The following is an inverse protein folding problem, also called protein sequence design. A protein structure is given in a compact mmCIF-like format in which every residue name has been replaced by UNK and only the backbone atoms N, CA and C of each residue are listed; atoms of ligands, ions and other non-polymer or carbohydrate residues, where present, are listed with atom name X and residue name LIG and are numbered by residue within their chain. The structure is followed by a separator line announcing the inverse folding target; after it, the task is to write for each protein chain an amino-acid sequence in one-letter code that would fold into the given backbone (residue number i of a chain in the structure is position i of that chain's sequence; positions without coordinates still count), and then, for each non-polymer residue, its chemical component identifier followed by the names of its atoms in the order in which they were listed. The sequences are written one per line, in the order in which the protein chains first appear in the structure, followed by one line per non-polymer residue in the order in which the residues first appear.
data_IF_837202059668
#
_entry.id   IF_837202059668
#
_cell.length_a   1.000
_cell.length_b   1.000
_cell.length_c   1.000
_cell.angle_alpha   90.00
_cell.angle_beta   90.00
_cell.angle_gamma   90.00
#
_symmetry.space_group_name_H-M   'P 1'
#
loop_
_entity.id
_entity.type
_entity.pdbx_description
1 polymer ?
#
# COMPACT_ATOMS: atom_id res chain seq x y z
N UNK A 1 6.74 -24.57 -3.24
CA UNK A 1 7.29 -23.23 -3.21
C UNK A 1 7.68 -23.18 -4.86
N UNK A 2 7.01 -22.19 -5.88
CA UNK A 2 7.93 -22.01 -7.14
C UNK A 2 9.04 -22.13 -7.08
N UNK A 3 9.33 -20.52 -6.50
CA UNK A 3 10.34 -20.16 -6.87
C UNK A 3 11.46 -20.78 -6.81
N UNK A 4 11.38 -21.52 -5.71
CA UNK A 4 12.91 -22.56 -5.26
C UNK A 4 12.95 -23.34 -6.41
N UNK A 5 12.41 -23.52 -7.39
CA UNK A 5 12.51 -24.46 -8.30
C UNK A 5 13.11 -23.76 -9.50
N UNK A 6 13.27 -22.58 -9.08
CA UNK A 6 14.52 -21.55 -9.97
C UNK A 6 16.14 -21.34 -9.54
N UNK A 7 17.01 -22.43 -10.27
CA UNK A 7 18.14 -21.64 -9.45
C UNK A 7 18.64 -20.74 -10.12
N UNK A 8 19.78 -20.03 -8.93
CA UNK A 8 20.42 -18.64 -9.22
C UNK A 8 21.74 -19.02 -9.75
N UNK A 9 22.34 -18.69 -11.05
CA UNK A 9 23.49 -18.31 -11.42
C UNK A 9 24.68 -18.86 -10.31
N UNK A 10 25.64 -19.20 -10.32
CA UNK A 10 26.35 -19.52 -9.45
C UNK A 10 27.35 -17.97 -8.85
N UNK A 11 27.40 -17.44 -9.98
CA UNK A 11 27.93 -16.18 -10.06
C UNK A 11 27.32 -15.36 -9.46
N UNK A 12 26.13 -15.15 -9.62
CA UNK A 12 25.01 -14.40 -8.60
C UNK A 12 24.74 -14.74 -7.25
N UNK A 13 24.64 -16.03 -6.81
CA UNK A 13 24.31 -16.47 -5.24
C UNK A 13 25.17 -15.67 -4.29
N UNK A 14 26.37 -14.73 -4.33
CA UNK A 14 26.60 -14.35 -3.18
C UNK A 14 25.68 -12.80 -3.19
N UNK A 15 25.34 -12.14 -3.63
CA UNK A 15 24.14 -11.39 -3.66
C UNK A 15 22.95 -11.58 -2.39
N UNK A 16 22.86 -12.60 -2.40
CA UNK A 16 21.66 -13.60 -1.74
C UNK A 16 22.23 -13.92 -0.20
N UNK A 17 23.71 -13.45 0.31
CA UNK A 17 23.63 -14.42 1.36
C UNK A 17 22.83 -13.24 2.55
N UNK A 18 23.10 -14.26 3.78
CA UNK A 18 22.38 -13.75 4.77
C UNK A 18 23.23 -14.60 6.02
N UNK A 19 23.19 -13.30 7.06
CA UNK A 19 23.25 -14.31 8.68
C UNK A 19 22.71 -14.97 9.21
N UNK A 20 23.02 -16.53 9.74
CA UNK A 20 22.26 -16.99 10.44
C UNK A 20 22.39 -17.26 11.63
N UNK A 21 21.79 -17.36 12.83
CA UNK A 21 22.32 -17.07 14.39
C UNK A 21 21.49 -18.41 15.41
N UNK A 22 21.86 -19.40 14.90
CA UNK A 22 21.31 -20.49 16.33
C UNK A 22 20.75 -20.08 17.59
N UNK A 23 21.32 -19.66 17.81
CA UNK A 23 21.14 -18.44 19.56
C UNK A 23 21.11 -17.11 19.89
N UNK A 24 19.75 -16.78 19.03
CA UNK A 24 19.71 -15.15 19.38
C UNK A 24 19.74 -15.14 20.79
N UNK A 25 20.25 -14.08 21.31
CA UNK A 25 20.33 -13.43 22.82
C UNK A 25 21.69 -13.45 23.37
N UNK A 26 23.02 -14.00 23.05
CA UNK A 26 24.55 -13.61 24.14
C UNK A 26 24.79 -12.68 22.67
N UNK A 27 25.75 -11.64 23.91
CA UNK A 27 26.46 -10.76 23.25
C UNK A 27 26.95 -11.01 21.66
N UNK A 28 26.98 -9.92 21.00
CA UNK A 28 27.22 -10.47 19.34
C UNK A 28 28.92 -10.10 19.28
N UNK A 29 29.47 -8.88 19.97
CA UNK A 29 30.84 -8.93 20.06
C UNK A 29 32.04 -10.18 19.55
N UNK A 30 31.97 -10.77 20.11
CA UNK A 30 32.37 -12.12 20.12
C UNK A 30 31.81 -13.62 19.19
N UNK A 31 30.76 -13.00 18.34
CA UNK A 31 30.05 -14.35 18.14
C UNK A 31 29.95 -14.44 16.65
N UNK A 32 30.95 -15.90 16.41
CA UNK A 32 30.95 -16.30 14.96
C UNK A 32 29.50 -16.55 14.09
N UNK A 33 29.29 -15.87 13.48
CA UNK A 33 27.81 -15.88 12.88
C UNK A 33 28.14 -17.01 11.62
N UNK A 34 27.17 -17.40 11.29
CA UNK A 34 26.96 -18.47 10.33
C UNK A 34 26.78 -17.16 8.61
N UNK A 35 27.56 -17.25 7.93
CA UNK A 35 26.96 -16.90 6.38
C UNK A 35 26.40 -18.01 5.37
N UNK A 36 25.20 -18.00 5.25
CA UNK A 36 24.38 -18.87 3.92
C UNK A 36 24.17 -18.20 2.84
N UNK A 37 23.85 -18.33 1.83
CA UNK A 37 23.19 -17.73 0.26
C UNK A 37 22.46 -19.08 -0.52
N UNK A 38 21.64 -18.17 -0.71
CA UNK A 38 20.60 -18.91 -1.61
C UNK A 38 21.06 -19.46 -2.78
N UNK A 39 21.08 -20.78 -3.38
CA UNK A 39 20.95 -21.68 -4.65
C UNK A 39 19.68 -21.12 -5.42
N UNK A 40 18.31 -21.08 -5.09
CA UNK A 40 17.02 -20.61 -5.64
C UNK A 40 16.61 -19.63 -5.25
N UNK A 41 15.77 -18.84 -6.22
CA UNK A 41 15.37 -17.70 -6.45
C UNK A 41 14.19 -17.50 -4.96
N UNK A 42 15.01 -16.28 -4.45
CA UNK A 42 14.14 -15.33 -3.03
C UNK A 42 12.90 -15.36 -2.76
N UNK A 43 12.16 -15.59 -1.93
CA UNK A 43 10.66 -15.19 -1.80
C UNK A 43 10.71 -13.67 -1.13
N UNK A 44 9.95 -13.13 -1.45
CA UNK A 44 10.14 -11.37 -0.97
C UNK A 44 10.98 -10.34 -1.76
N UNK A 45 11.62 -11.20 -3.12
CA UNK A 45 12.49 -10.03 -3.80
C UNK A 45 11.46 -9.37 -5.30
N UNK A 46 12.22 -8.24 -5.53
CA UNK A 46 11.48 -7.57 -6.55
C UNK A 46 11.15 -7.77 -7.43
N UNK A 47 12.53 -8.67 -7.89
CA UNK A 47 12.92 -9.50 -9.56
C UNK A 47 11.72 -10.94 -9.19
N UNK A 48 11.74 -11.72 -8.15
CA UNK A 48 11.41 -12.37 -8.42
C UNK A 48 10.45 -13.22 -8.96
N UNK A 49 9.36 -12.31 -8.95
CA UNK A 49 8.02 -12.49 -9.76
C UNK A 49 8.23 -12.58 -11.12
N UNK A 50 8.92 -11.40 -11.80
CA UNK A 50 9.35 -11.80 -12.80
C UNK A 50 10.19 -12.85 -13.92
N UNK A 51 11.35 -13.51 -12.56
CA UNK A 51 11.72 -14.53 -13.13
C UNK A 51 10.91 -15.67 -13.08
N UNK A 52 10.00 -16.10 -12.28
CA UNK A 52 9.05 -16.76 -12.37
C UNK A 52 8.32 -16.24 -13.17
N UNK A 53 7.77 -15.77 -13.93
CA UNK A 53 6.52 -15.70 -14.75
C UNK A 53 7.42 -15.77 -16.13
N UNK A 54 8.52 -15.73 -16.33
CA UNK A 54 9.29 -15.98 -17.61
C UNK A 54 9.84 -17.17 -17.84
N UNK A 55 9.98 -17.45 -16.57
CA UNK A 55 10.13 -19.21 -16.46
C UNK A 55 9.40 -20.13 -16.66
N UNK A 56 8.16 -19.46 -16.77
CA UNK A 56 6.84 -20.22 -16.85
C UNK A 56 6.43 -19.98 -18.59
N UNK A 57 6.38 -19.00 -18.74
CA UNK A 57 6.39 -18.61 -20.30
C UNK A 57 7.29 -18.58 -21.24
N UNK A 58 8.47 -19.55 -20.57
CA UNK A 58 9.48 -20.16 -21.45
C UNK A 58 8.73 -21.83 -21.78
N UNK A 59 8.59 -22.73 -20.84
CA UNK A 59 8.08 -23.78 -20.73
C UNK A 59 6.97 -24.11 -21.62
N UNK A 60 5.98 -22.62 -21.06
CA UNK A 60 4.68 -23.05 -22.28
C UNK A 60 4.89 -23.17 -23.39
N UNK A 61 5.99 -22.51 -23.94
CA UNK A 61 5.94 -22.12 -25.73
C UNK A 61 6.29 -23.94 -26.14
N UNK A 62 6.81 -24.67 -25.04
CA UNK A 62 6.55 -26.24 -25.74
C UNK A 62 5.22 -26.87 -25.91
N UNK A 63 4.19 -26.36 -25.34
CA UNK A 63 3.00 -26.80 -25.47
C UNK A 63 1.44 -26.04 -26.85
N UNK A 64 2.37 -25.06 -27.45
CA UNK A 64 2.14 -24.12 -28.10
C UNK A 64 0.96 -25.12 -29.16
N UNK A 65 1.26 -26.07 -29.76
CA UNK A 65 0.77 -26.81 -30.99
C UNK A 65 -0.03 -28.32 -30.26
N UNK A 66 -0.16 -28.09 -29.37
CA UNK A 66 -0.39 -29.14 -28.12
C UNK A 66 -1.35 -29.03 -27.47
N UNK A 67 -1.39 -28.23 -26.67
CA UNK A 67 -2.79 -27.93 -25.61
C UNK A 67 -3.02 -25.87 -25.89
N UNK A 68 -3.59 -25.54 -26.74
CA UNK A 68 -3.54 -24.34 -27.58
C UNK A 68 -4.75 -23.56 -26.43
N UNK A 69 -5.82 -24.51 -25.76
CA UNK A 69 -6.51 -23.53 -25.09
C UNK A 69 -6.40 -23.13 -23.96
N UNK A 70 -5.81 -24.69 -22.91
CA UNK A 70 -5.01 -24.46 -21.60
C UNK A 70 -3.81 -23.32 -21.47
N UNK A 71 -3.07 -23.59 -22.71
CA UNK A 71 -1.80 -22.56 -22.71
C UNK A 71 -2.35 -21.29 -22.74
N UNK A 72 -3.42 -20.98 -23.39
CA UNK A 72 -4.03 -19.60 -23.28
C UNK A 72 -4.54 -19.03 -21.73
N UNK A 73 -5.49 -20.32 -20.96
CA UNK A 73 -6.10 -20.21 -19.88
C UNK A 73 -4.72 -19.69 -19.43
N UNK A 74 -3.35 -20.67 -19.18
CA UNK A 74 -2.46 -20.79 -18.22
C UNK A 74 -2.07 -19.43 -18.17
N UNK A 75 -1.79 -18.57 -19.71
CA UNK A 75 -1.32 -17.22 -19.72
C UNK A 75 -2.05 -15.99 -19.33
N UNK A 76 -3.27 -16.31 -19.15
CA UNK A 76 -3.96 -15.57 -19.10
C UNK A 76 -4.90 -15.29 -17.09
N UNK A 77 -4.69 -16.55 -16.57
CA UNK A 77 -4.91 -17.07 -15.36
C UNK A 77 -3.91 -17.17 -14.29
N UNK A 78 -2.90 -17.61 -14.67
CA UNK A 78 -1.71 -17.86 -13.80
C UNK A 78 -1.20 -16.49 -13.33
N UNK A 79 -0.96 -15.77 -11.33
CA UNK A 79 -0.46 -14.85 -11.10
C UNK A 79 0.48 -15.76 -9.95
N UNK A 80 1.17 -14.93 -10.33
CA UNK A 80 2.45 -15.77 -9.60
C UNK A 80 2.69 -17.04 -9.28
N UNK A 81 2.08 -17.58 -8.24
CA UNK A 81 1.58 -19.42 -7.84
C UNK A 81 0.31 -19.98 -7.67
N UNK A 82 -0.46 -18.40 -8.03
CA UNK A 82 -1.97 -19.27 -8.07
C UNK A 82 -2.66 -19.02 -9.21
N UNK A 83 -3.37 -20.27 -9.93
CA UNK A 83 -3.78 -20.54 -10.96
C UNK A 83 -5.39 -20.47 -10.84
N UNK A 84 -6.26 -19.66 -11.32
CA UNK A 84 -7.41 -18.98 -11.75
C UNK A 84 -8.48 -19.01 -12.74
N UNK A 85 -9.17 -20.81 -13.24
CA UNK A 85 -9.53 -20.21 -14.33
C UNK A 85 -11.29 -20.92 -14.20
N UNK A 86 -11.93 -20.14 -14.79
CA UNK A 86 -13.44 -21.00 -15.42
C UNK A 86 -13.39 -21.41 -16.55
N UNK A 87 -14.03 -22.23 -16.54
CA UNK A 87 -14.98 -23.05 -17.95
C UNK A 87 -16.38 -23.28 -18.18
N UNK A 88 -16.23 -23.71 -19.13
CA UNK A 88 -18.19 -23.64 -19.39
C UNK A 88 -19.21 -24.67 -18.90
N UNK A 89 -18.00 -26.15 -18.88
CA UNK A 89 -18.53 -26.90 -18.67
C UNK A 89 -17.51 -27.74 -17.26
N UNK A 90 -18.05 -29.03 -16.92
CA UNK A 90 -17.36 -29.95 -16.15
C UNK A 90 -16.10 -30.40 -16.94
N UNK A 91 -16.58 -31.44 -18.28
CA UNK A 91 -15.28 -31.68 -19.13
C UNK A 91 -14.30 -30.83 -19.27
N UNK A 92 -14.53 -29.56 -19.88
CA UNK A 92 -13.46 -28.84 -20.24
C UNK A 92 -12.45 -28.16 -19.07
N UNK A 93 -13.63 -28.13 -17.78
CA UNK A 93 -12.43 -27.63 -16.57
C UNK A 93 -11.84 -28.79 -16.40
N UNK A 94 -12.21 -30.47 -16.26
CA UNK A 94 -11.38 -31.40 -16.16
C UNK A 94 -10.39 -31.60 -16.70
N UNK A 95 -10.65 -31.35 -18.05
CA UNK A 95 -9.32 -31.40 -19.11
C UNK A 95 -8.24 -30.27 -18.92
N UNK A 96 -8.19 -28.79 -18.70
CA UNK A 96 -7.69 -27.67 -18.13
C UNK A 96 -6.95 -28.17 -16.98
N UNK A 97 -7.48 -28.89 -16.08
CA UNK A 97 -6.93 -29.47 -15.13
C UNK A 97 -5.82 -30.38 -15.60
N UNK A 98 -5.93 -31.18 -16.41
CA UNK A 98 -5.36 -32.28 -16.31
C UNK A 98 -3.89 -31.85 -17.23
N UNK A 99 -4.06 -31.03 -18.29
CA UNK A 99 -3.47 -30.29 -19.24
C UNK A 99 -2.65 -29.44 -18.56
N UNK A 100 -2.78 -28.51 -17.84
CA UNK A 100 -2.31 -27.58 -16.85
C UNK A 100 -1.55 -28.26 -15.58
N UNK A 101 -1.99 -29.38 -15.01
CA UNK A 101 -1.04 -30.33 -14.19
C UNK A 101 0.33 -30.69 -14.97
N UNK A 102 -0.35 -31.57 -16.29
CA UNK A 102 0.98 -32.07 -16.71
C UNK A 102 1.94 -31.07 -17.57
N UNK A 103 1.42 -29.54 -17.91
CA UNK A 103 2.17 -28.70 -18.15
C UNK A 103 3.46 -28.52 -17.10
N UNK A 104 2.62 -28.19 -16.02
CA UNK A 104 3.74 -27.22 -14.72
C UNK A 104 4.44 -28.76 -14.05
N UNK A 105 3.88 -29.73 -14.35
CA UNK A 105 4.71 -30.86 -13.43
C UNK A 105 5.99 -31.03 -14.46
N UNK A 106 5.97 -30.42 -15.36
CA UNK A 106 6.90 -30.74 -16.51
C UNK A 106 7.86 -29.42 -16.41
N UNK A 107 7.61 -28.64 -16.06
CA UNK A 107 8.38 -27.45 -15.24
C UNK A 107 9.05 -27.85 -13.73
N UNK A 108 8.66 -28.63 -13.07
CA UNK A 108 8.83 -29.03 -11.59
C UNK A 108 8.26 -28.27 -10.51
N UNK A 109 6.74 -27.52 -11.30
CA UNK A 109 6.65 -26.52 -10.77
C UNK A 109 4.33 -27.19 -10.01
N UNK A 110 4.75 -27.97 -9.58
CA UNK A 110 3.51 -29.12 -9.57
C UNK A 110 2.22 -28.36 -9.06
N UNK A 111 0.76 -27.90 -10.07
CA UNK A 111 -0.39 -27.49 -9.33
C UNK A 111 -0.97 -28.11 -8.37
N UNK A 112 -1.17 -27.99 -6.79
CA UNK A 112 -1.59 -28.97 -5.62
C UNK A 112 -2.78 -27.69 -5.26
N UNK A 113 -3.51 -28.42 -4.01
CA UNK A 113 -4.83 -27.45 -3.55
C UNK A 113 -5.72 -27.15 -4.38
N UNK A 114 -6.32 -27.84 -5.30
CA UNK A 114 -7.00 -27.87 -6.42
C UNK A 114 -8.34 -27.47 -5.46
N UNK A 115 -9.18 -26.85 -6.05
CA UNK A 115 -10.71 -26.43 -5.41
C UNK A 115 -11.73 -25.78 -6.71
N UNK A 116 -12.54 -25.93 -6.43
CA UNK A 116 -13.62 -25.94 -7.46
C UNK A 116 -15.63 -25.99 -6.49
N UNK A 117 -15.86 -25.25 -7.35
CA UNK A 117 -17.54 -24.56 -6.73
C UNK A 117 -18.54 -25.65 -7.53
N UNK A 118 -18.16 -26.97 -8.18
CA UNK A 118 -18.64 -28.11 -9.03
C UNK A 118 -18.52 -28.99 -7.96
N UNK A 119 -19.48 -29.46 -7.58
CA UNK A 119 -19.04 -31.01 -6.62
C UNK A 119 -18.73 -32.06 -7.67
N UNK A 120 -19.31 -32.13 -9.10
CA UNK A 120 -19.22 -33.17 -9.87
C UNK A 120 -17.36 -33.32 -9.97
N UNK A 121 -17.02 -31.98 -10.38
CA UNK A 121 -15.67 -31.55 -10.96
C UNK A 121 -14.76 -32.05 -10.05
N UNK A 122 -14.54 -31.87 -8.73
CA UNK A 122 -14.40 -31.82 -7.15
C UNK A 122 -14.31 -33.63 -7.03
N UNK A 123 -15.49 -34.30 -7.20
CA UNK A 123 -15.40 -35.96 -7.21
C UNK A 123 -14.44 -36.18 -8.20
N UNK A 124 -14.47 -36.20 -9.17
CA UNK A 124 -13.96 -36.59 -10.71
C UNK A 124 -12.10 -36.83 -10.42
N UNK A 125 -11.71 -35.05 -9.80
CA UNK A 125 -10.12 -35.07 -9.78
C UNK A 125 -9.79 -35.58 -8.28
N UNK A 126 -10.43 -36.25 -7.40
CA UNK A 126 -10.33 -37.30 -6.31
C UNK A 126 -9.89 -38.56 -6.84
N UNK A 127 -11.09 -38.85 -8.14
CA UNK A 127 -10.93 -40.07 -8.44
C UNK A 127 -9.84 -40.44 -9.41
N UNK A 128 -8.88 -39.13 -9.95
CA UNK A 128 -8.09 -39.08 -10.38
C UNK A 128 -6.38 -38.84 -10.13
N UNK A 129 -6.67 -38.56 -8.56
CA UNK A 129 -5.65 -38.87 -7.46
C UNK A 129 -5.13 -37.61 -7.36
N UNK A 130 -5.66 -36.13 -7.75
CA UNK A 130 -5.08 -35.08 -7.23
C UNK A 130 -5.25 -34.61 -5.88
N UNK A 131 -4.93 -33.34 -5.40
CA UNK A 131 -4.63 -32.68 -4.14
C UNK A 131 -5.96 -31.75 -3.89
N UNK A 132 -7.04 -32.38 -3.85
CA UNK A 132 -8.61 -31.50 -3.44
C UNK A 132 -8.08 -30.89 -1.62
N UNK A 133 -8.12 -29.57 -2.00
CA UNK A 133 -8.45 -28.96 -0.75
C UNK A 133 -9.83 -28.80 -0.41
N UNK A 134 -10.21 -29.73 0.75
CA UNK A 134 -11.74 -29.80 1.62
C UNK A 134 -12.14 -28.84 2.07
N UNK A 135 -13.37 -28.64 2.43
CA UNK A 135 -13.47 -27.43 3.61
C UNK A 135 -13.48 -28.19 4.86
N UNK A 136 -12.52 -27.66 5.72
CA UNK A 136 -12.79 -28.27 7.49
C UNK A 136 -13.92 -27.45 8.10
N UNK A 137 -15.10 -27.85 8.14
CA UNK A 137 -16.17 -28.07 8.80
C UNK A 137 -16.06 -27.62 10.17
N UNK A 138 -15.01 -26.80 11.00
CA UNK A 138 -14.40 -26.52 12.41
C UNK A 138 -15.84 -25.51 12.73
N UNK A 139 -16.07 -26.34 13.41
CA UNK A 139 -17.83 -25.83 14.53
C UNK A 139 -17.35 -24.05 14.94
N UNK A 140 -18.25 -23.06 14.55
CA UNK A 140 -18.15 -21.98 15.17
C UNK A 140 -17.51 -20.61 14.02
N UNK A 141 -17.04 -20.92 13.05
CA UNK A 141 -16.31 -20.29 12.37
C UNK A 141 -16.47 -20.54 10.81
N UNK A 142 -17.54 -19.77 9.63
CA UNK A 142 -17.16 -20.00 8.50
C UNK A 142 -15.31 -20.02 7.76
N UNK A 143 -14.74 -20.29 8.01
CA UNK A 143 -13.31 -20.48 7.53
C UNK A 143 -13.75 -20.48 6.11
N UNK A 144 -14.02 -19.81 5.32
CA UNK A 144 -14.00 -19.83 3.50
C UNK A 144 -13.02 -19.67 3.20
N UNK A 145 -12.69 -19.91 2.04
CA UNK A 145 -11.02 -20.37 1.16
C UNK A 145 -10.77 -18.88 0.96
N UNK A 146 -9.35 -18.75 0.79
CA UNK A 146 -9.27 -17.36 -0.12
C UNK A 146 -8.58 -18.13 -1.05
N UNK A 147 -8.35 -16.67 -1.67
CA UNK A 147 -7.72 -17.00 -3.07
C UNK A 147 -7.50 -15.68 -3.32
N UNK A 148 -6.25 -15.12 -4.20
CA UNK A 148 -5.51 -13.65 -3.92
C UNK A 148 -5.76 -13.53 -2.70
N UNK A 149 -5.91 -13.84 -1.96
CA UNK A 149 -5.95 -12.95 -0.86
C UNK A 149 -7.83 -12.29 -0.58
N UNK A 150 -8.25 -12.86 -1.31
CA UNK A 150 -10.22 -12.53 -1.16
C UNK A 150 -10.48 -13.98 -0.38
N UNK A 151 -11.56 -13.82 -0.04
CA UNK A 151 -12.65 -14.86 0.57
C UNK A 151 -13.34 -15.29 -0.27
N UNK A 152 -13.79 -16.33 -1.04
CA UNK A 152 -13.99 -17.46 -1.60
C UNK A 152 -15.59 -18.17 -1.19
N UNK A 153 -16.62 -18.16 -1.36
CA UNK A 153 -17.38 -19.16 -1.01
C UNK A 153 -17.97 -20.04 -2.24
N UNK A 154 -17.16 -21.43 -2.13
CA UNK A 154 -17.16 -22.64 -3.54
C UNK A 154 -18.56 -22.72 -3.64
N UNK A 155 -19.67 -22.69 -2.62
CA UNK A 155 -20.77 -23.30 -2.68
C UNK A 155 -22.19 -22.20 -3.62
N UNK A 156 -21.72 -20.99 -3.36
CA UNK A 156 -22.41 -19.96 -4.01
C UNK A 156 -22.04 -18.95 -5.04
N UNK A 157 -20.29 -19.43 -5.69
CA UNK A 157 -19.69 -19.08 -6.38
C UNK A 157 -19.22 -17.52 -6.06
N UNK A 158 -19.15 -16.97 -4.81
CA UNK A 158 -19.35 -15.67 -4.29
C UNK A 158 -18.09 -15.65 -3.52
N UNK A 159 -17.51 -14.19 -4.01
CA UNK A 159 -16.49 -13.85 -3.12
C UNK A 159 -16.78 -12.98 -2.24
N UNK A 160 -16.08 -12.86 -1.28
CA UNK A 160 -16.74 -12.14 -0.11
C UNK A 160 -14.73 -11.40 0.45
N UNK A 161 -15.34 -10.48 1.51
CA UNK A 161 -14.59 -9.70 2.59
C UNK A 161 -14.78 -9.59 3.87
N UNK A 162 -14.30 -10.68 4.80
CA UNK A 162 -13.95 -11.00 6.26
C UNK A 162 -13.64 -9.52 6.92
N UNK A 163 -15.09 -8.66 7.24
CA UNK A 163 -14.63 -7.58 7.83
C UNK A 163 -14.49 -8.09 9.60
N UNK A 164 -14.69 -9.13 9.85
CA UNK A 164 -14.89 -9.92 11.41
C UNK A 164 -13.43 -10.29 11.66
N UNK A 165 -12.71 -11.05 10.67
CA UNK A 165 -11.12 -11.45 10.63
C UNK A 165 -10.45 -10.34 11.17
N UNK A 166 -10.72 -8.81 10.59
CA UNK A 166 -10.07 -8.00 10.00
C UNK A 166 -10.19 -7.15 11.57
N UNK A 167 -11.54 -6.67 11.95
CA UNK A 167 -12.05 -6.34 13.46
C UNK A 167 -11.66 -7.15 14.58
N UNK A 168 -11.32 -8.60 14.31
CA UNK A 168 -10.55 -9.47 15.64
C UNK A 168 -9.29 -9.28 15.37
N UNK A 169 -8.86 -9.32 14.32
CA UNK A 169 -7.13 -8.65 13.92
C UNK A 169 -6.97 -7.33 14.85
N UNK A 170 -7.11 -6.39 14.58
CA UNK A 170 -7.54 -5.26 14.65
C UNK A 170 -7.54 -4.73 16.07
N UNK A 171 -8.03 -5.47 16.86
CA UNK A 171 -8.68 -5.61 18.48
C UNK A 171 -7.57 -5.69 19.03
N UNK A 172 -6.81 -6.55 18.83
CA UNK A 172 -5.56 -6.90 19.43
C UNK A 172 -4.15 -5.34 20.33
N UNK A 173 -4.13 -4.53 18.88
CA UNK A 173 -4.01 -2.62 19.32
C UNK A 173 -2.53 -3.41 19.02
N UNK A 174 -1.72 -4.09 18.49
CA UNK A 174 -0.35 -3.60 18.57
C UNK A 174 0.31 -3.18 17.35
N UNK A 175 0.59 -2.09 18.22
CA UNK A 175 1.41 -0.65 17.02
C UNK A 175 2.73 -1.51 16.79
N UNK A 176 3.25 -2.36 15.72
CA UNK A 176 3.74 -2.83 14.55
C UNK A 176 3.85 -2.48 13.76
N UNK A 177 4.98 -2.11 12.60
CA UNK A 177 5.18 -2.04 11.18
C UNK A 177 4.77 -3.44 10.97
N UNK A 178 4.98 -4.53 10.85
CA UNK A 178 4.53 -6.10 10.81
C UNK A 178 2.98 -5.42 10.82
N UNK A 179 2.74 -6.10 12.18
CA UNK A 179 1.20 -5.67 12.60
C UNK A 179 0.40 -4.92 11.47
N UNK A 180 0.69 -3.29 11.29
CA UNK A 180 0.01 -2.62 9.91
C UNK A 180 0.07 -3.13 8.66
N UNK A 181 1.35 -3.52 8.72
CA UNK A 181 1.67 -4.34 7.02
C UNK A 181 0.17 -5.59 6.92
N UNK A 182 0.33 -6.42 7.94
CA UNK A 182 -0.85 -7.24 7.66
C UNK A 182 -1.79 -7.33 7.70
N UNK A 183 -2.61 -6.09 8.63
CA UNK A 183 -3.70 -5.55 8.68
C UNK A 183 -4.30 -5.10 7.26
N UNK A 184 -3.24 -4.27 6.90
CA UNK A 184 -3.47 -3.80 5.19
C UNK A 184 -3.56 -5.00 4.36
N UNK A 185 -2.71 -5.78 4.21
CA UNK A 185 -3.18 -6.33 3.18
C UNK A 185 -4.01 -7.40 3.82
N UNK A 186 -4.94 -7.48 4.48
CA UNK A 186 -6.32 -7.98 4.90
C UNK A 186 -7.10 -7.12 3.84
N UNK A 187 -6.92 -6.16 3.60
CA UNK A 187 -7.74 -5.32 3.26
C UNK A 187 -7.41 -5.06 1.51
N UNK A 188 -6.85 -6.28 1.11
CA UNK A 188 -5.98 -6.64 -0.37
C UNK A 188 -7.42 -6.73 -1.12
N UNK A 189 -7.53 -5.57 -2.23
CA UNK A 189 -8.65 -6.43 -3.36
C UNK A 189 -8.17 -6.12 -4.85
N UNK A 190 -7.70 -7.44 -4.79
CA UNK A 190 -6.77 -7.82 -6.44
C UNK A 190 -8.12 -6.94 -7.80
N UNK A 191 -9.38 -6.82 -7.62
CA UNK A 191 -10.35 -6.15 -8.47
C UNK A 191 -10.40 -5.09 -8.76
N UNK A 192 -10.20 -4.09 -7.44
CA UNK A 192 -10.59 -2.60 -7.65
C UNK A 192 -12.19 -2.63 -7.12
N UNK A 193 -12.90 -3.73 -6.62
CA UNK A 193 -14.23 -3.56 -6.44
C UNK A 193 -14.48 -2.89 -5.23
N UNK A 194 -13.78 -3.11 -4.05
CA UNK A 194 -13.63 -2.26 -2.93
C UNK A 194 -13.02 -1.23 -3.53
N UNK A 195 -12.51 -0.72 -4.75
CA UNK A 195 -12.14 0.43 -4.81
C UNK A 195 -13.29 1.92 -5.19
N UNK A 196 -14.31 0.96 -5.91
CA UNK A 196 -15.56 1.70 -6.27
C UNK A 196 -16.69 2.31 -4.98
N UNK A 197 -16.21 1.66 -3.64
CA UNK A 197 -16.56 1.94 -2.54
C UNK A 197 -15.81 2.52 -1.52
N UNK A 198 -14.72 2.54 -2.10
CA UNK A 198 -12.93 3.17 -1.49
C UNK A 198 -13.00 4.12 -1.59
N UNK A 199 -13.54 4.78 -3.55
CA UNK A 199 -13.33 6.47 -3.18
C UNK A 199 -14.05 7.05 -2.12
N UNK A 200 -15.22 6.05 -1.10
CA UNK A 200 -15.58 6.61 -0.48
C UNK A 200 -15.03 6.28 1.28
N UNK A 201 -14.35 5.00 1.32
CA UNK A 201 -14.14 4.32 2.23
C UNK A 201 -12.86 3.98 2.72
N UNK A 202 -11.52 4.70 2.28
CA UNK A 202 -10.69 4.77 3.33
C UNK A 202 -10.66 5.85 3.66
N UNK A 203 -11.61 7.29 4.01
CA UNK A 203 -12.23 7.55 4.94
C UNK A 203 -12.76 7.19 5.98
N UNK A 204 -13.15 6.14 5.95
CA UNK A 204 -14.50 5.26 6.75
C UNK A 204 -13.82 4.78 7.64
N UNK A 205 -13.32 3.61 7.73
CA UNK A 205 -13.04 2.18 8.96
C UNK A 205 -12.17 3.00 10.18
N UNK A 206 -12.46 4.25 10.51
CA UNK A 206 -12.87 5.05 11.91
C UNK A 206 -13.33 6.45 11.54
N UNK A 207 -14.82 6.41 11.44
CA UNK A 207 -15.20 8.02 10.73
C UNK A 207 -15.61 8.50 11.79
N UNK A 208 -14.83 9.05 12.73
CA UNK A 208 -15.03 10.31 13.97
C UNK A 208 -15.53 11.36 13.12
N UNK A 209 -16.72 11.59 13.52
CA UNK A 209 -17.10 13.46 12.42
C UNK A 209 -17.66 14.22 14.07
N UNK A 210 -17.16 15.63 13.82
CA UNK A 210 -16.74 16.07 14.57
C UNK A 210 -18.38 16.96 14.23
N UNK A 211 -19.22 17.35 15.24
CA UNK A 211 -20.32 17.60 15.21
C UNK A 211 -20.68 19.32 15.19
N UNK A 212 -19.79 19.69 13.95
CA UNK A 212 -19.99 21.07 13.31
C UNK A 212 -21.02 21.70 12.87
N UNK A 213 -21.91 22.47 13.16
CA UNK A 213 -23.33 22.97 12.29
C UNK A 213 -22.77 22.67 11.17
N UNK A 214 -21.87 23.08 10.08
CA UNK A 214 -22.20 23.10 8.72
C UNK A 214 -22.75 21.27 8.68
N UNK A 215 -22.34 20.55 9.36
CA UNK A 215 -22.85 19.24 9.27
C UNK A 215 -24.29 18.58 9.62
N UNK A 216 -24.65 19.56 10.71
CA UNK A 216 -26.16 19.81 11.03
C UNK A 216 -27.05 20.17 9.61
N UNK A 217 -26.59 21.25 9.40
CA UNK A 217 -26.81 21.88 8.03
C UNK A 217 -27.61 21.02 6.88
N UNK A 218 -26.28 19.68 6.08
CA UNK A 218 -26.32 19.00 5.63
C UNK A 218 -27.57 17.92 5.86
N UNK A 219 -27.21 17.47 7.39
CA UNK A 219 -28.41 16.45 7.61
C UNK A 219 -29.69 17.27 7.54
N UNK A 220 -29.78 18.34 7.87
CA UNK A 220 -31.34 19.02 7.98
C UNK A 220 -32.20 19.12 6.37
N UNK A 221 -30.93 19.56 5.62
CA UNK A 221 -31.06 19.47 4.06
C UNK A 221 -31.28 17.91 3.50
N UNK A 222 -30.98 17.08 4.15
CA UNK A 222 -30.92 15.70 4.09
C UNK A 222 -32.01 15.00 4.58
N UNK A 223 -32.39 16.04 5.60
CA UNK A 223 -33.68 15.57 6.46
C UNK A 223 -35.04 15.87 5.96
N UNK A 224 -35.49 16.83 5.28
CA UNK A 224 -35.74 17.58 4.58
C UNK A 224 -36.65 17.16 2.83
N UNK A 225 -35.25 16.68 2.71
CA UNK A 225 -35.32 15.37 1.03
C UNK A 225 -35.26 14.18 1.78
N UNK A 226 -35.50 13.83 2.90
CA UNK A 226 -35.84 12.52 3.63
C UNK A 226 -37.31 12.48 4.08
N UNK A 227 -37.95 13.72 4.18
CA UNK A 227 -39.72 13.58 4.32
C UNK A 227 -40.48 14.03 3.18
N UNK A 228 -39.39 13.54 2.00
CA UNK A 228 -40.32 13.80 0.68
C UNK A 228 -39.94 12.37 0.23
N UNK A 229 -39.14 11.38 0.57
CA UNK A 229 -38.21 9.99 0.17
C UNK A 229 -38.98 9.06 1.01
N UNK A 230 -40.11 9.23 1.78
CA UNK A 230 -40.67 8.32 2.89
C UNK A 230 -41.32 7.17 2.82
N UNK A 231 -40.54 6.16 1.89
CA UNK A 231 -41.38 4.84 1.19
C UNK A 231 -40.24 4.13 0.66
N UNK A 232 -38.73 3.93 1.35
CA UNK A 232 -38.06 2.93 1.80
C UNK A 232 -36.59 3.02 2.48
N UNK A 233 -36.69 2.47 3.98
CA UNK A 233 -35.46 1.92 4.54
C UNK A 233 -34.16 2.93 3.93
N UNK A 234 -33.46 3.54 4.87
CA UNK A 234 -32.20 4.39 5.14
C UNK A 234 -31.36 3.35 4.36
N UNK A 235 -31.16 3.72 3.20
CA UNK A 235 -30.08 3.45 2.32
C UNK A 235 -28.18 3.35 2.89
N UNK A 236 -28.20 4.01 3.70
CA UNK A 236 -26.66 4.32 4.49
C UNK A 236 -26.99 3.76 5.89
N UNK A 237 -27.94 3.09 6.42
CA UNK A 237 -27.55 2.91 7.62
C UNK A 237 -28.20 0.78 7.30
N UNK A 238 -28.46 0.50 6.27
CA UNK A 238 -28.53 -0.85 5.20
C UNK A 238 -27.63 -1.35 5.26
N UNK A 239 -26.64 -0.42 3.94
CA UNK A 239 -25.62 -0.26 3.28
C UNK A 239 -24.04 -0.65 4.56
N UNK A 240 -24.37 0.27 5.38
CA UNK A 240 -23.59 0.16 7.27
C UNK A 240 -23.51 -0.80 7.41
N UNK A 241 -24.63 -1.69 7.46
CA UNK A 241 -25.25 -3.16 8.34
C UNK A 241 -24.77 -4.00 7.78
N UNK A 242 -24.70 -3.99 6.06
CA UNK A 242 -24.38 -4.79 5.15
C UNK A 242 -23.26 -5.28 5.10
N UNK A 243 -22.44 -4.12 5.00
CA UNK A 243 -20.69 -3.60 4.95
C UNK A 243 -20.34 -4.02 6.67
N UNK A 244 -20.90 -4.01 7.52
CA UNK A 244 -20.38 -4.64 9.00
C UNK A 244 -19.64 -3.23 8.99
N UNK A 245 -19.95 -1.69 8.71
CA UNK A 245 -19.19 -0.36 9.38
C UNK A 245 -20.38 -0.48 10.68
N UNK A 246 -18.72 -0.33 11.97
CA UNK A 246 -19.43 0.60 12.75
C UNK A 246 -19.11 2.14 12.64
N UNK A 247 -20.59 2.71 13.47
CA UNK A 247 -20.52 4.03 13.51
C UNK A 247 -20.04 4.25 15.39
N UNK A 248 -18.74 4.71 15.36
CA UNK A 248 -17.74 5.59 16.40
C UNK A 248 -17.97 6.78 16.33
N UNK A 249 -18.73 7.74 17.34
CA UNK A 249 -18.76 9.18 17.61
C UNK A 249 -17.77 9.59 18.21
N UNK A 250 -16.79 10.53 17.91
CA UNK A 250 -16.38 11.22 19.14
C UNK A 250 -17.24 11.43 20.55
N UNK A 251 -16.63 11.66 21.73
CA UNK A 251 -17.34 12.29 22.70
C UNK A 251 -18.04 13.92 22.70
N UNK A 252 -19.27 13.77 23.29
CA UNK A 252 -19.81 14.97 22.74
C UNK A 252 -19.17 16.30 23.29
N UNK A 253 -18.89 17.16 22.44
CA UNK A 253 -17.77 18.50 22.86
C UNK A 253 -16.47 18.13 23.20
N UNK A 254 -16.24 16.82 22.29
CA UNK A 254 -14.57 16.84 22.62
C UNK A 254 -13.84 16.90 21.15
N UNK A 255 -13.61 17.90 20.63
CA UNK A 255 -13.04 18.31 19.47
C UNK A 255 -11.56 17.59 19.32
N UNK A 256 -10.85 17.64 20.18
CA UNK A 256 -9.62 17.67 20.81
C UNK A 256 -9.33 15.60 19.93
N UNK A 257 -10.48 15.11 20.04
CA UNK A 257 -10.63 13.54 19.95
C UNK A 257 -10.29 13.41 17.37
N UNK A 258 -10.20 14.76 17.55
CA UNK A 258 -10.27 15.06 15.85
C UNK A 258 -9.17 16.23 15.88
N UNK A 259 -8.47 16.37 16.86
CA UNK A 259 -7.58 17.18 15.94
C UNK A 259 -6.75 17.15 14.68
N UNK A 260 -6.52 15.79 14.79
CA UNK A 260 -5.55 15.52 13.65
C UNK A 260 -5.68 15.78 12.19
N UNK A 261 -6.96 15.03 11.72
CA UNK A 261 -7.75 14.98 10.60
C UNK A 261 -7.80 16.34 10.24
N UNK A 262 -8.62 17.07 11.31
CA UNK A 262 -9.17 18.78 10.83
C UNK A 262 -7.81 19.45 10.96
N UNK A 263 -7.00 19.54 11.81
CA UNK A 263 -5.37 20.05 11.14
C UNK A 263 -5.10 20.11 9.93
N UNK A 264 -5.42 18.94 9.51
CA UNK A 264 -4.65 18.56 7.89
C UNK A 264 -5.66 19.14 7.21
N UNK A 265 -7.58 18.70 6.85
CA UNK A 265 -8.60 19.52 6.09
C UNK A 265 -8.08 20.84 6.35
N UNK A 266 -7.68 21.65 7.62
CA UNK A 266 -7.47 23.02 7.52
C UNK A 266 -6.88 23.54 6.98
N UNK A 267 -5.33 23.15 6.85
CA UNK A 267 -4.31 23.37 6.28
C UNK A 267 -4.86 22.93 4.55
N UNK A 268 -5.16 21.69 4.45
CA UNK A 268 -5.17 22.10 2.67
C UNK A 268 -6.60 23.27 2.32
N UNK A 269 -7.51 23.16 3.18
CA UNK A 269 -8.47 24.61 2.41
C UNK A 269 -7.74 25.48 2.43
N UNK A 270 -6.87 26.02 3.62
CA UNK A 270 -6.16 27.37 3.03
C UNK A 270 -5.15 27.02 2.51
N UNK A 271 -4.63 26.82 2.01
CA UNK A 271 -3.94 26.49 0.83
C UNK A 271 -4.62 26.74 -0.74
N UNK A 272 -5.59 25.61 -0.48
CA UNK A 272 -6.12 25.96 -1.80
C UNK A 272 -7.15 27.04 -2.11
N UNK A 273 -7.68 27.70 -1.19
CA UNK A 273 -8.60 28.68 -0.90
C UNK A 273 -7.60 29.87 -1.72
N UNK A 274 -6.13 30.06 -0.99
CA UNK A 274 -4.92 30.88 -1.48
C UNK A 274 -4.46 30.66 -2.79
N UNK A 275 -4.39 28.96 -3.43
CA UNK A 275 -3.84 29.14 -4.84
C UNK A 275 -4.99 29.09 -5.41
N UNK A 276 -6.17 28.78 -5.59
CA UNK A 276 -7.50 29.28 -6.32
C UNK A 276 -7.68 30.67 -6.38
N UNK A 277 -7.50 31.55 -5.49
CA UNK A 277 -8.28 32.48 -5.31
C UNK A 277 -9.61 32.94 -6.03
N UNK A 278 -9.63 33.70 -7.03
CA UNK A 278 -10.52 34.08 -7.67
C UNK A 278 -10.87 33.47 -9.33
N UNK A 279 -10.08 32.16 -9.10
CA UNK A 279 -10.27 31.27 -9.61
C UNK A 279 -11.65 30.49 -10.26
N UNK A 280 -12.49 31.05 -11.68
CA UNK A 280 -13.54 29.90 -12.12
C UNK A 280 -13.04 28.61 -12.32
N UNK A 281 -13.31 27.59 -11.33
CA UNK A 281 -13.87 26.69 -12.08
C UNK A 281 -15.08 25.65 -12.12
N UNK A 282 -15.26 24.98 -13.29
CA UNK A 282 -16.39 24.00 -13.46
C UNK A 282 -16.32 22.91 -12.53
N UNK A 283 -17.95 22.29 -13.03
CA UNK A 283 -18.02 20.87 -12.18
C UNK A 283 -16.79 19.73 -12.58
N UNK A 284 -16.03 19.30 -13.18
CA UNK A 284 -15.19 18.49 -13.63
C UNK A 284 -14.01 19.08 -12.67
N UNK A 285 -13.70 20.38 -12.78
CA UNK A 285 -12.45 20.84 -12.50
C UNK A 285 -11.86 20.59 -11.18
N UNK A 286 -12.82 21.27 -10.39
CA UNK A 286 -13.04 20.81 -9.10
C UNK A 286 -12.80 19.39 -8.17
N UNK A 287 -13.80 18.11 -8.66
CA UNK A 287 -13.09 17.07 -8.21
C UNK A 287 -12.04 16.62 -8.76
N UNK A 288 -11.65 16.97 -10.35
CA UNK A 288 -10.46 16.78 -10.55
C UNK A 288 -9.11 17.41 -9.38
N UNK A 289 -8.92 18.62 -9.69
CA UNK A 289 -8.49 19.12 -8.67
C UNK A 289 -8.26 18.56 -7.35
N UNK A 290 -9.27 18.50 -6.58
CA UNK A 290 -9.42 17.81 -4.97
C UNK A 290 -8.84 16.33 -5.39
N UNK A 291 -9.27 15.35 -6.13
CA UNK A 291 -8.30 13.95 -6.41
C UNK A 291 -7.17 13.72 -6.54
N UNK A 292 -6.55 15.35 -7.27
CA UNK A 292 -4.75 15.73 -7.41
C UNK A 292 -4.33 16.01 -6.20
N UNK A 293 -5.10 16.89 -5.39
CA UNK A 293 -5.06 17.66 -3.73
C UNK A 293 -4.54 16.42 -2.89
N UNK A 294 -5.92 15.23 -3.22
CA UNK A 294 -5.50 14.72 -2.07
C UNK A 294 -4.39 13.50 -2.26
N UNK A 295 -4.11 13.07 -3.81
CA UNK A 295 -3.05 12.50 -3.55
C UNK A 295 -1.88 12.96 -3.30
N UNK A 296 -1.66 14.30 -3.66
CA UNK A 296 -0.60 15.46 -2.63
C UNK A 296 -0.29 14.78 -1.21
N UNK A 297 -1.35 14.89 -0.49
CA UNK A 297 -1.57 15.02 0.83
C UNK A 297 -1.04 13.32 1.56
N UNK A 298 -1.49 12.44 0.34
CA UNK A 298 -1.14 10.88 0.69
C UNK A 298 0.12 10.81 0.61
N UNK A 299 0.56 11.12 -0.45
CA UNK A 299 2.08 11.04 -0.77
C UNK A 299 3.44 11.67 -0.25
N UNK A 300 2.85 12.03 1.25
CA UNK A 300 3.74 12.90 2.02
C UNK A 300 4.47 11.76 2.63
N UNK A 301 5.72 11.42 3.19
CA UNK A 301 6.79 10.83 3.99
C UNK A 301 6.78 10.86 5.17
N UNK A 302 6.16 9.94 5.91
CA UNK A 302 6.22 9.44 7.32
C UNK A 302 7.07 9.12 7.87
N UNK A 303 7.86 8.21 7.54
CA UNK A 303 8.96 7.52 7.75
C UNK A 303 10.10 6.42 6.68
N UNK A 304 10.46 5.53 7.35
CA UNK A 304 11.36 5.17 6.10
C UNK A 304 10.35 3.12 6.13
N UNK A 305 10.30 3.30 4.96
CA UNK A 305 9.61 2.09 4.46
C UNK A 305 10.05 0.58 4.85
N UNK A 306 11.84 0.87 5.09
CA UNK A 306 12.70 -0.41 5.21
C UNK A 306 13.92 -0.09 5.95
N UNK A 307 14.36 -0.88 6.96
CA UNK A 307 15.33 -0.95 7.38
C UNK A 307 16.76 -1.01 6.76
N UNK A 308 16.46 -1.51 5.42
CA UNK A 308 17.66 -1.68 4.74
C UNK A 308 18.32 -0.19 4.67
N UNK A 309 19.27 -0.01 4.42
CA UNK A 309 20.55 1.23 4.13
C UNK A 309 20.60 1.42 2.61
N UNK A 310 20.02 0.54 1.82
CA UNK A 310 19.91 0.96 0.30
C UNK A 310 18.61 1.13 -0.31
N UNK A 311 17.30 1.04 0.70
CA UNK A 311 16.72 1.50 0.22
C UNK A 311 15.89 2.98 0.93
N UNK A 312 15.75 3.99 0.21
CA UNK A 312 15.37 5.28 0.27
C UNK A 312 13.79 5.42 0.07
N UNK A 313 12.89 4.35 0.38
CA UNK A 313 11.28 4.64 -0.06
C UNK A 313 10.84 5.17 1.26
N UNK A 314 9.72 6.11 1.59
CA UNK A 314 9.07 6.27 2.91
C UNK A 314 7.77 5.27 2.35
N UNK A 315 7.64 4.92 3.86
CA UNK A 315 6.14 4.60 4.47
C UNK A 315 5.51 6.27 4.14
N UNK A 316 3.74 6.07 3.76
CA UNK A 316 3.17 7.38 3.20
C UNK A 316 1.89 7.38 3.51
N UNK A 317 0.97 7.87 3.84
CA UNK A 317 -0.45 7.32 3.85
C UNK A 317 -0.76 6.23 2.93
N UNK A 318 -0.67 7.07 1.59
CA UNK A 318 -0.88 6.62 0.44
C UNK A 318 -0.68 4.92 0.52
N UNK A 319 0.60 4.11 0.81
CA UNK A 319 0.32 2.79 1.06
C UNK A 319 -0.44 2.64 1.72
N UNK A 320 -0.83 3.00 3.07
CA UNK A 320 -2.30 2.47 3.52
C UNK A 320 -3.57 2.32 3.07
N UNK A 321 -3.60 3.70 1.90
CA UNK A 321 -4.95 3.76 1.33
C UNK A 321 -5.37 2.56 0.20
N UNK A 322 -3.92 2.34 -1.07
CA UNK A 322 -4.00 1.65 -1.87
C UNK A 322 -2.95 0.44 -2.18
N UNK A 323 -2.58 0.46 -1.28
CA UNK A 323 -0.87 -0.56 -0.81
C UNK A 323 0.20 -0.85 -1.58
N UNK A 324 0.18 0.73 -1.87
CA UNK A 324 1.30 1.31 -2.88
C UNK A 324 1.82 2.63 -2.62
N UNK A 325 3.06 2.98 -3.10
CA UNK A 325 3.45 4.45 -3.17
C UNK A 325 2.03 5.06 -3.93
N UNK A 326 1.68 6.74 -4.00
CA UNK A 326 0.94 7.10 -4.93
C UNK A 326 1.72 7.75 -5.86
N UNK A 327 1.83 7.45 -6.85
CA UNK A 327 2.84 8.05 -7.89
C UNK A 327 2.31 8.94 -8.97
N UNK A 328 3.05 10.09 -9.40
CA UNK A 328 2.66 11.09 -10.47
C UNK A 328 3.10 10.54 -11.55
N UNK A 329 2.62 10.70 -13.20
CA UNK A 329 3.05 10.61 -13.97
C UNK A 329 3.99 11.82 -14.50
N UNK A 330 5.27 11.82 -14.87
CA UNK A 330 6.21 12.84 -15.35
C UNK A 330 5.45 13.87 -16.63
N UNK A 331 4.96 14.91 -16.08
CA UNK A 331 3.85 15.44 -17.25
C UNK A 331 5.20 16.91 -17.64
N UNK A 332 5.30 17.47 -18.78
CA UNK A 332 6.31 18.51 -19.17
C UNK A 332 5.37 19.52 -18.65
N UNK A 333 6.13 20.76 -17.95
CA UNK A 333 5.49 21.70 -17.81
C UNK A 333 5.31 23.01 -19.40
N UNK A 334 4.14 23.39 -19.56
CA UNK A 334 3.83 23.83 -20.71
C UNK A 334 2.82 25.30 -20.51
N UNK A 335 3.66 26.23 -20.31
CA UNK A 335 3.29 27.46 -20.06
C UNK A 335 2.63 27.94 -21.53
N UNK A 336 1.93 27.98 -21.34
CA UNK A 336 0.76 29.18 -22.43
C UNK A 336 -0.33 29.81 -22.46
N UNK A 337 -0.53 30.87 -22.32
CA UNK A 337 -1.57 31.75 -22.11
C UNK A 337 -2.55 31.93 -23.25
N UNK A 338 -3.19 31.05 -23.80
CA UNK A 338 -4.62 31.09 -24.54
C UNK A 338 -5.79 30.06 -24.12
N UNK A 339 -6.60 30.56 -24.45
CA UNK A 339 -8.42 29.45 -24.07
C UNK A 339 -8.20 28.69 -25.04
N UNK A 340 -8.36 27.17 -24.74
CA UNK A 340 -8.69 26.42 -25.49
C UNK A 340 -8.87 25.27 -24.48
N UNK A 341 -9.65 24.47 -24.45
CA UNK A 341 -9.21 22.96 -23.77
C UNK A 341 -7.76 22.26 -23.31
N UNK A 342 -6.99 22.48 -24.29
CA UNK A 342 -5.63 22.40 -23.38
C UNK A 342 -5.18 23.52 -22.48
N UNK A 343 -6.01 24.99 -22.14
CA UNK A 343 -5.84 26.02 -21.23
C UNK A 343 -6.30 25.28 -19.41
N UNK A 344 -7.55 25.12 -20.17
CA UNK A 344 -8.20 24.25 -18.45
C UNK A 344 -7.75 23.72 -18.08
N UNK A 345 -7.45 21.95 -18.87
CA UNK A 345 -6.64 21.54 -18.38
C UNK A 345 -4.97 22.13 -17.69
N UNK A 346 -4.63 22.58 -18.19
CA UNK A 346 -3.43 23.41 -17.50
C UNK A 346 -3.57 24.48 -16.00
N UNK A 347 -4.43 24.98 -16.46
CA UNK A 347 -5.43 25.70 -15.37
C UNK A 347 -5.24 24.88 -13.99
N UNK A 348 -6.08 23.12 -14.24
CA UNK A 348 -6.24 22.45 -12.97
C UNK A 348 -4.32 22.03 -13.10
N UNK A 349 -3.62 21.78 -13.70
CA UNK A 349 -2.30 21.93 -13.42
C UNK A 349 -2.10 22.21 -12.58
N UNK A 350 -1.64 24.21 -13.22
CA UNK A 350 -1.12 25.05 -12.66
C UNK A 350 -1.54 25.37 -10.72
N UNK A 351 -2.72 24.79 -10.91
CA UNK A 351 -3.46 24.96 -9.23
C UNK A 351 -3.19 23.83 -8.63
N UNK A 352 -2.59 22.54 -9.22
CA UNK A 352 -2.04 21.61 -8.53
C UNK A 352 -0.35 22.00 -8.20
N UNK A 353 0.27 22.75 -8.77
CA UNK A 353 1.92 23.33 -8.59
C UNK A 353 2.01 23.76 -7.58
N UNK A 354 0.97 24.73 -7.87
CA UNK A 354 0.98 25.97 -6.82
C UNK A 354 0.63 25.60 -5.94
N UNK A 355 -0.13 24.96 -5.62
CA UNK A 355 -0.19 23.70 -4.08
C UNK A 355 0.28 22.89 -3.34
N UNK A 356 0.87 22.53 -4.42
CA UNK A 356 2.32 21.16 -4.30
C UNK A 356 3.29 22.05 -3.47
N UNK A 357 4.00 23.34 -4.36
CA UNK A 357 5.07 24.16 -3.75
C UNK A 357 4.66 24.77 -2.74
N UNK A 358 3.18 25.21 -2.47
CA UNK A 358 3.07 25.53 -0.81
C UNK A 358 3.13 24.59 0.13
N UNK A 359 1.85 23.28 -0.05
CA UNK A 359 1.94 22.23 0.64
C UNK A 359 3.59 21.56 1.38
N UNK A 360 4.50 21.33 0.59
CA UNK A 360 5.28 20.40 0.43
C UNK A 360 6.67 21.34 1.46
N UNK A 361 6.53 23.10 1.08
CA UNK A 361 7.58 23.57 1.84
C UNK A 361 6.55 23.74 3.32
N UNK A 362 5.26 23.79 3.56
CA UNK A 362 4.73 24.17 4.81
C UNK A 362 4.94 22.87 5.75
N UNK A 363 4.74 21.53 5.30
CA UNK A 363 5.22 20.22 5.66
C UNK A 363 6.09 20.02 6.36
N UNK A 364 7.46 20.24 4.94
CA UNK A 364 8.81 19.95 5.49
C UNK A 364 8.88 21.31 7.01
N UNK A 365 8.46 22.60 6.55
CA UNK A 365 8.68 23.29 7.92
C UNK A 365 8.40 22.52 9.19
N UNK A 366 6.78 22.14 8.93
CA UNK A 366 6.33 21.25 9.80
C UNK A 366 7.03 19.87 10.99
N UNK A 367 7.91 19.71 9.94
CA UNK A 367 8.99 18.61 10.61
C UNK A 367 9.85 18.66 11.43
N UNK A 368 10.17 20.02 11.01
CA UNK A 368 11.59 20.78 11.53
C UNK A 368 11.11 21.88 12.94
N UNK A 369 9.90 21.60 13.19
CA UNK A 369 9.49 22.70 13.93
C UNK A 369 9.75 21.94 15.69
N UNK A 370 10.91 23.17 16.12
CA UNK A 370 11.56 22.80 17.33
C UNK A 370 10.29 22.78 18.41
N UNK A 371 10.86 21.91 19.21
CA UNK A 371 10.15 21.99 20.72
C UNK A 371 11.03 23.26 21.57
N UNK A 372 10.35 23.88 22.48
CA UNK A 372 10.57 24.93 23.42
C UNK A 372 12.08 25.09 23.60
N UNK A 373 12.32 26.27 23.35
CA UNK A 373 13.92 26.48 23.23
C UNK A 373 14.66 26.03 24.78
N UNK A 374 14.28 25.60 24.90
CA UNK A 374 14.78 24.48 26.55
C UNK A 374 14.90 23.46 26.17
N UNK A 375 15.35 22.78 24.69
CA UNK A 375 15.59 21.32 24.76
C UNK A 375 16.01 21.39 23.61
N UNK A 376 17.78 20.70 23.73
CA UNK A 376 18.60 20.63 22.33
C UNK A 376 17.93 19.53 21.55
N UNK A 377 17.89 19.72 20.18
CA UNK A 377 17.13 18.47 19.00
C UNK A 377 18.50 17.69 19.40
N UNK A 378 18.45 16.48 19.35
CA UNK A 378 19.91 15.65 18.64
C UNK A 378 20.23 15.68 17.56
N UNK A 379 21.40 15.80 16.99
CA UNK A 379 22.16 15.93 16.37
C UNK A 379 21.77 15.25 14.87
N UNK A 380 21.94 15.55 13.81
CA UNK A 380 22.06 14.22 12.43
C UNK A 380 23.26 13.34 12.39
N UNK A 381 22.58 12.06 12.21
CA UNK A 381 23.27 10.70 12.68
C UNK A 381 23.38 9.97 11.35
N UNK A 382 24.42 9.61 10.96
CA UNK A 382 24.65 8.72 9.66
C UNK A 382 23.48 7.26 9.63
N UNK A 383 23.23 7.08 8.35
CA UNK A 383 22.32 5.95 8.33
C UNK A 383 20.82 6.60 8.14
N UNK A 384 20.60 7.75 8.75
CA UNK A 384 19.45 8.53 8.73
C UNK A 384 18.70 8.68 7.04
N UNK A 385 17.41 8.49 6.85
CA UNK A 385 16.98 8.48 6.11
C UNK A 385 15.90 10.25 5.93
N UNK A 386 16.56 10.99 5.19
CA UNK A 386 16.34 12.68 5.12
C UNK A 386 15.63 12.76 3.79
N UNK A 387 15.02 13.79 3.52
CA UNK A 387 14.40 14.54 2.10
C UNK A 387 15.04 15.78 2.06
N UNK A 388 15.37 15.84 1.23
CA UNK A 388 16.37 17.10 0.97
C UNK A 388 15.13 18.02 -0.05
N UNK A 389 15.21 19.38 0.90
CA UNK A 389 14.68 20.32 0.46
C UNK A 389 15.30 20.99 -0.99
N UNK A 390 14.70 21.00 -2.07
CA UNK A 390 14.72 20.83 -3.37
C UNK A 390 13.45 21.99 -3.93
N UNK A 391 13.25 23.36 -4.12
CA UNK A 391 12.42 23.68 -5.09
C UNK A 391 12.11 23.40 -6.37
N UNK A 392 12.10 23.02 -6.83
CA UNK A 392 12.61 22.79 -7.96
C UNK A 392 11.13 20.94 -8.24
N UNK A 393 10.87 20.65 -7.36
CA UNK A 393 10.53 19.01 -7.28
C UNK A 393 9.33 19.41 -7.89
N UNK A 394 9.17 18.21 -9.20
CA UNK A 394 7.35 17.67 -8.89
C UNK A 394 6.48 17.70 -8.32
N UNK A 395 4.86 17.65 -8.67
CA UNK A 395 4.31 16.93 -7.44
C UNK A 395 4.09 15.73 -6.96
N UNK A 396 4.28 14.99 -5.68
CA UNK A 396 4.16 13.73 -5.49
C UNK A 396 6.02 13.39 -5.57
N UNK A 397 7.11 14.39 -5.83
CA UNK A 397 8.37 13.85 -6.13
C UNK A 397 8.81 14.29 -4.27
N UNK A 398 9.11 13.29 -3.67
CA UNK A 398 9.75 13.57 -2.72
C UNK A 398 11.35 13.44 -2.83
N UNK A 399 12.46 14.51 -2.51
CA UNK A 399 13.76 13.86 -3.06
C UNK A 399 14.08 13.18 -1.67
N UNK A 400 14.15 11.70 -1.85
CA UNK A 400 14.94 11.08 -0.63
C UNK A 400 16.37 10.60 -0.43
N UNK A 401 16.95 11.04 0.85
CA UNK A 401 18.13 10.31 0.68
C UNK A 401 18.41 10.04 2.13
N UNK A 402 20.12 8.79 2.25
CA UNK A 402 20.35 9.11 3.52
C UNK A 402 21.80 9.62 3.98
N UNK A 403 21.82 10.09 5.01
CA UNK A 403 23.29 10.60 5.09
C UNK A 403 24.25 9.42 5.17
N UNK A 404 25.50 9.71 4.59
CA UNK A 404 26.35 8.76 4.67
C UNK A 404 27.36 9.39 5.86
N UNK A 405 27.82 10.19 5.77
CA UNK A 405 28.72 10.94 6.72
C UNK A 405 27.90 12.19 7.29
N UNK A 406 28.70 12.80 8.38
CA UNK A 406 28.15 14.30 9.01
C UNK A 406 29.92 14.43 9.38
N UNK A 407 29.65 16.52 9.45
CA UNK A 407 30.54 17.47 9.03
C UNK A 407 30.21 18.49 10.40
N UNK A 408 30.69 17.85 11.73
CA UNK A 408 30.61 18.85 12.98
C UNK A 408 31.09 20.32 12.99
N UNK A 409 30.72 21.22 13.45
CA UNK A 409 31.36 22.47 13.85
C UNK A 409 32.57 22.15 14.91
N UNK A 410 33.19 22.97 16.04
CA UNK A 410 34.07 23.20 16.80
C UNK A 410 32.97 23.39 18.10
N UNK A 411 31.57 23.71 18.40
CA UNK A 411 30.76 23.35 19.07
C UNK A 411 30.28 21.77 18.96
N UNK A 412 30.48 20.99 18.05
CA UNK A 412 30.57 19.49 17.70
C UNK A 412 28.41 19.74 17.44
N UNK A 413 28.12 20.49 16.76
CA UNK A 413 26.79 20.02 15.73
C UNK A 413 27.20 20.22 14.53
N UNK A 414 26.42 19.38 14.25
CA UNK A 414 26.65 18.53 12.58
C UNK A 414 26.00 20.46 11.80
N UNK A 415 26.84 20.77 10.96
CA UNK A 415 26.01 21.65 9.86
C UNK A 415 26.00 21.47 8.70
N UNK A 416 27.15 20.32 8.02
CA UNK A 416 27.04 19.98 7.19
C UNK A 416 27.25 17.95 6.66
N UNK A 417 26.66 17.35 5.50
CA UNK A 417 26.27 16.31 5.62
C UNK A 417 26.39 15.71 3.81
N UNK A 418 27.05 14.66 4.15
CA UNK A 418 27.05 14.01 2.57
C UNK A 418 25.72 12.52 2.30
N UNK A 419 25.29 13.39 2.05
CA UNK A 419 23.55 12.68 1.27
C UNK A 419 23.71 11.84 0.14
N UNK A 420 23.38 10.36 0.17
CA UNK A 420 23.35 9.50 -0.80
C UNK A 420 22.17 9.49 -1.35
N UNK A 421 21.50 9.78 -2.84
CA UNK A 421 20.43 9.58 -3.29
C UNK A 421 20.29 8.83 -4.64
N UNK A 422 19.25 8.78 -5.20
CA UNK A 422 19.35 7.76 -6.17
C UNK A 422 20.11 8.23 -7.25
N UNK A 423 21.02 9.11 -7.61
CA UNK A 423 21.41 9.63 -8.49
C UNK A 423 23.05 9.66 -8.19
N UNK A 424 23.42 9.66 -6.68
CA UNK A 424 24.43 10.16 -6.58
C UNK A 424 24.72 10.60 -5.19
N UNK A 425 26.10 10.99 -4.70
CA UNK A 425 26.09 11.51 -3.70
C UNK A 425 26.23 13.67 -3.90
N UNK A 426 25.69 13.83 -2.89
CA UNK A 426 25.42 15.22 -2.20
C UNK A 426 25.72 15.74 -1.21
N UNK A 427 26.57 16.55 -1.48
CA UNK A 427 27.00 17.50 0.11
C UNK A 427 26.12 18.47 0.38
N UNK A 428 25.16 18.81 1.29
CA UNK A 428 24.07 19.44 1.72
C UNK A 428 24.08 20.07 2.82
N UNK A 429 24.52 21.42 2.58
CA UNK A 429 23.83 21.99 4.48
C UNK A 429 22.55 21.37 5.71
N UNK A 430 22.65 21.35 6.62
CA UNK A 430 21.76 20.74 7.58
C UNK A 430 20.02 21.68 7.36
N UNK A 431 20.58 23.06 7.17
CA UNK A 431 19.24 23.96 6.30
C UNK A 431 18.37 23.10 5.50
N UNK A 432 19.23 22.42 4.47
CA UNK A 432 18.59 21.35 3.28
C UNK A 432 17.99 20.38 3.19
N UNK A 433 18.34 19.74 4.56
CA UNK A 433 17.68 18.13 4.80
C UNK A 433 16.85 18.35 5.97
N UNK A 434 16.00 17.07 5.58
CA UNK A 434 15.08 17.02 7.04
C UNK A 434 14.99 15.75 7.38
N UNK A 435 15.41 15.45 8.23
CA UNK A 435 15.52 14.44 8.99
C UNK A 435 13.71 13.37 8.72
N UNK A 436 13.35 12.08 8.33
CA UNK A 436 11.85 11.80 8.93
C UNK A 436 12.13 11.51 9.98
N UNK A 437 11.12 11.14 10.61
CA UNK A 437 10.44 11.00 12.53
C UNK A 437 10.87 9.42 12.43
N UNK A 438 12.09 8.62 13.13
CA UNK A 438 12.29 7.64 12.90
C UNK A 438 11.36 7.20 14.14
N UNK A 439 10.52 5.70 13.99
CA UNK A 439 9.85 5.17 14.65
C UNK A 439 10.72 5.16 15.98
N UNK A 440 10.60 6.02 17.51
CA UNK A 440 11.13 5.51 18.07
C UNK A 440 11.08 3.81 18.91
N UNK A 441 11.71 3.11 19.08
CA UNK A 441 11.66 2.08 19.74
C UNK A 441 10.90 2.14 21.44
N UNK A 442 9.29 1.76 21.52
CA UNK A 442 9.25 1.94 22.60
C UNK A 442 9.83 1.38 23.95
N UNK A 443 10.72 0.87 23.54
CA UNK A 443 11.88 0.31 24.59
C UNK A 443 12.68 1.47 25.22
N UNK A 444 12.84 2.80 23.67
CA UNK A 444 13.65 3.85 24.50
C UNK A 444 12.98 4.98 25.08
N UNK A 445 11.62 5.25 25.09
CA UNK A 445 10.75 5.53 26.05
C UNK A 445 10.92 5.73 27.35
N UNK A 446 10.94 4.27 27.17
CA UNK A 446 10.67 4.46 28.84
C UNK A 446 12.04 4.71 29.91
N UNK A 447 13.27 4.99 29.50
CA UNK A 447 14.46 5.40 29.53
C UNK A 447 14.13 7.05 30.13
N UNK A 448 13.40 7.75 29.51
CA UNK A 448 12.96 9.34 30.08
C UNK A 448 12.03 9.58 30.72
N UNK A 449 11.65 8.88 31.59
CA UNK A 449 9.96 9.70 32.81
C UNK A 449 10.96 9.47 33.79
#
# INVERSE_FOLDING_TARGET
MAFLMIEIDESERDFTRFFWDENPGIDLENKRLDIFRMTGVLFGVKSSPFLLAATIKHHLKKYVDIFPDTLNNLNQSLYVDDFLCGNVSVQAALTTCIESKQILEDASMDLRKWRTNSSELNQRLKNLNFEVDEHKESLNTLIASKVLGVGWNEKSDTFYFDSSDLGTFISKRINTKRYLLQAAGRLFDPGGRLKHSTLSEFQKHQMMLPKATNFKGARNILNEWNEICTHKSNRIQLFSAEEGIEWNFIPPASPHFGGLWEANIKSMKRILLRVAKSTIMNFEELPTLMAQIEAVLNSRPLSPLSSDPNDLNPLTPGHFLTNCAISSFPEPYTASDSLSYHSRWKLVQSLRDKFWNRWSTEYLTHLQTRAKWSEQNPNLMENQLVILKDPNTKPLDWPMGRILEVFPGSDGLVRVVNVKTSTGILKRAITKVVPLPIPVDPATAEKNN
#
